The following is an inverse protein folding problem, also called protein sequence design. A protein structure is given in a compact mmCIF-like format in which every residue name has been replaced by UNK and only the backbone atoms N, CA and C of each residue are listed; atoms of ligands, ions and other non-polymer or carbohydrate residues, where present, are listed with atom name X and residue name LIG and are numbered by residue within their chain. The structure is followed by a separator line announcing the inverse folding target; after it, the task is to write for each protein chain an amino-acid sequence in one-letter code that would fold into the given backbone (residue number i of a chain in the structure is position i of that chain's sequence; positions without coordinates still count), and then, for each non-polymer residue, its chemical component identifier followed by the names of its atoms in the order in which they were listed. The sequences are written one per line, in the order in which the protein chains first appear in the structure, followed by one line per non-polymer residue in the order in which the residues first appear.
data_IF_222529821369
#
_entry.id   IF_222529821369
#
_cell.length_a   1.000
_cell.length_b   1.000
_cell.length_c   1.000
_cell.angle_alpha   90.00
_cell.angle_beta   90.00
_cell.angle_gamma   90.00
#
_symmetry.space_group_name_H-M   'P 1'
#
loop_
_entity.id
_entity.type
_entity.pdbx_description
1 polymer ?
#
# COMPACT_ATOMS: atom_id res chain seq x y z
N UNK A 1 9.66 12.85 -17.23
CA UNK A 1 9.14 12.35 -16.12
C UNK A 1 7.81 12.94 -15.82
N UNK A 2 6.86 12.45 -14.86
CA UNK A 2 5.80 13.17 -13.93
C UNK A 2 6.62 13.60 -12.72
N UNK A 3 5.42 14.14 -12.07
CA UNK A 3 5.96 15.01 -10.42
C UNK A 3 5.64 13.46 -9.42
N UNK A 4 4.80 12.92 -10.03
CA UNK A 4 4.61 11.44 -9.53
C UNK A 4 5.81 10.20 -9.32
N UNK A 5 6.37 10.43 -10.80
CA UNK A 5 7.46 9.40 -10.93
C UNK A 5 8.95 10.00 -9.75
N UNK A 6 9.22 11.87 -9.79
CA UNK A 6 10.01 12.11 -9.16
C UNK A 6 9.48 11.87 -7.62
N UNK A 7 8.75 11.58 -6.59
CA UNK A 7 7.77 11.66 -5.40
C UNK A 7 7.95 10.09 -4.94
N UNK A 8 8.00 8.77 -5.86
CA UNK A 8 7.93 7.65 -5.85
C UNK A 8 10.29 7.48 -5.94
N UNK A 9 10.45 8.16 -6.24
CA UNK A 9 11.89 8.01 -6.54
C UNK A 9 12.36 8.36 -5.41
N UNK A 10 12.14 9.91 -5.55
CA UNK A 10 12.65 10.42 -3.52
C UNK A 10 12.59 9.93 -2.64
N UNK A 11 11.25 8.85 -2.37
CA UNK A 11 10.60 8.16 -1.38
C UNK A 11 11.50 6.70 -1.66
N UNK A 12 11.78 6.31 -2.64
CA UNK A 12 12.97 5.08 -3.01
C UNK A 12 14.11 5.75 -2.22
N UNK A 13 14.78 6.52 -2.41
CA UNK A 13 16.04 6.97 -2.06
C UNK A 13 16.22 6.67 -0.59
N UNK A 14 15.26 8.07 0.16
CA UNK A 14 14.64 7.56 1.48
C UNK A 14 14.55 6.59 2.08
N UNK A 15 13.96 5.49 1.85
CA UNK A 15 13.95 4.18 1.78
C UNK A 15 15.02 3.26 1.98
N UNK A 16 15.87 3.45 0.91
CA UNK A 16 17.04 2.63 0.48
C UNK A 16 18.40 3.32 1.92
N UNK A 17 18.15 4.52 1.84
CA UNK A 17 18.66 5.32 3.38
C UNK A 17 18.52 4.85 4.54
N UNK A 18 17.07 4.75 4.71
CA UNK A 18 16.55 3.98 5.80
C UNK A 18 16.77 2.77 6.22
N UNK A 19 16.56 1.48 4.79
CA UNK A 19 17.20 0.51 5.48
C UNK A 19 18.99 -0.24 5.35
N UNK A 20 19.49 0.84 4.52
CA UNK A 20 21.27 0.56 5.17
C UNK A 20 21.32 1.12 6.27
N UNK A 21 20.84 1.99 6.70
CA UNK A 21 20.98 2.89 8.44
C UNK A 21 20.63 1.39 9.30
N UNK A 22 19.36 0.84 8.77
CA UNK A 22 19.00 -0.04 9.90
C UNK A 22 19.48 -1.24 10.10
N UNK A 23 20.33 -1.66 9.04
CA UNK A 23 21.12 -2.61 8.43
C UNK A 23 22.49 -2.45 9.01
N UNK A 24 23.43 -1.47 9.13
CA UNK A 24 24.23 -0.87 10.18
C UNK A 24 23.95 -1.02 11.83
N UNK A 25 22.97 -0.45 12.12
CA UNK A 25 23.09 -0.37 13.58
C UNK A 25 22.38 -1.40 14.09
N UNK A 26 21.14 -2.36 13.61
CA UNK A 26 20.99 -3.31 14.14
C UNK A 26 21.13 -4.78 13.90
N UNK A 27 21.51 -4.81 12.63
CA UNK A 27 22.43 -5.87 12.09
C UNK A 27 21.32 -6.94 11.70
N UNK A 28 19.84 -6.93 11.36
CA UNK A 28 18.92 -7.36 11.67
C UNK A 28 18.06 -7.53 10.26
N UNK A 29 18.45 -8.71 9.77
CA UNK A 29 17.91 -8.30 8.11
C UNK A 29 16.11 -8.87 8.40
N UNK A 30 15.39 -9.00 9.42
CA UNK A 30 14.44 -9.57 10.33
C UNK A 30 13.25 -8.26 9.90
N UNK A 31 13.93 -7.34 10.79
CA UNK A 31 13.20 -6.11 10.16
C UNK A 31 13.22 -4.53 8.93
N UNK A 32 14.64 -4.75 8.58
CA UNK A 32 14.86 -4.32 7.21
C UNK A 32 14.40 -4.38 5.85
N UNK A 33 14.75 -5.58 6.09
CA UNK A 33 14.39 -6.30 4.55
C UNK A 33 13.06 -6.77 3.86
N UNK A 34 11.78 -7.51 4.82
CA UNK A 34 10.71 -7.35 4.18
C UNK A 34 10.11 -5.65 4.12
N UNK A 35 10.25 -4.99 4.76
CA UNK A 35 10.05 -3.38 4.26
C UNK A 35 10.68 -2.95 2.89
N UNK A 36 11.87 -2.82 3.29
CA UNK A 36 12.48 -2.64 1.73
C UNK A 36 11.87 -3.22 0.74
N UNK A 37 12.16 -4.49 0.55
CA UNK A 37 11.80 -5.18 -0.44
C UNK A 37 10.00 -5.19 -0.81
N UNK A 38 9.08 -4.51 -0.04
CA UNK A 38 7.84 -4.58 0.04
C UNK A 38 7.21 -3.13 -0.64
N UNK A 39 8.21 -2.31 0.41
CA UNK A 39 8.20 -0.78 -0.06
C UNK A 39 8.72 -0.63 -1.67
N UNK A 40 9.93 -1.14 -2.16
CA UNK A 40 10.27 -1.12 -3.46
C UNK A 40 9.22 -1.60 -4.16
N UNK A 41 8.78 -2.89 -4.46
CA UNK A 41 7.51 -3.48 -5.28
C UNK A 41 6.63 -2.47 -5.13
N UNK A 42 6.26 -1.50 -4.41
CA UNK A 42 5.22 -0.84 -4.37
C UNK A 42 5.40 0.93 -4.87
N UNK A 43 6.60 1.36 -4.90
CA UNK A 43 6.97 2.26 -5.49
C UNK A 43 7.06 2.23 -6.84
N UNK A 44 8.12 1.26 -6.95
CA UNK A 44 8.75 0.52 -8.26
C UNK A 44 7.43 0.23 -9.53
N UNK A 45 6.75 -0.31 -8.87
CA UNK A 45 5.33 -1.27 -9.52
C UNK A 45 4.84 -0.66 -10.92
N UNK A 46 4.64 1.04 -11.30
CA UNK A 46 4.74 1.89 -12.58
C UNK A 46 5.79 1.46 -13.46
N UNK A 47 6.90 1.35 -12.90
CA UNK A 47 8.20 1.34 -13.98
C UNK A 47 8.18 -0.47 -14.37
N UNK A 48 7.84 -1.34 -13.63
CA UNK A 48 7.70 -2.57 -13.91
C UNK A 48 6.61 -3.07 -15.08
N UNK A 49 5.54 -2.31 -14.76
CA UNK A 49 3.80 -2.07 -15.62
C UNK A 49 4.63 -1.56 -16.68
N UNK A 50 5.36 -0.52 -16.40
CA UNK A 50 6.07 0.43 -18.10
C UNK A 50 6.75 -0.73 -19.02
N UNK A 51 8.18 -1.72 -18.37
CA UNK A 51 8.57 -2.51 -19.41
C UNK A 51 7.83 -3.53 -19.45
N UNK A 52 6.84 -4.15 -19.07
CA UNK A 52 5.90 -5.34 -19.32
C UNK A 52 4.91 -4.56 -20.79
N UNK A 53 4.92 -3.41 -21.19
CA UNK A 53 4.63 -2.90 -22.38
C UNK A 53 3.49 -2.35 -21.97
N UNK A 54 2.96 -1.62 -21.02
CA UNK A 54 1.78 -0.87 -20.73
C UNK A 54 1.48 -0.16 -21.07
N UNK A 55 2.28 0.79 -22.29
CA UNK A 55 2.15 2.04 -23.00
C UNK A 55 1.61 1.27 -24.68
N UNK A 56 2.66 0.57 -25.14
CA UNK A 56 2.18 0.06 -26.17
C UNK A 56 0.91 -0.95 -26.66
N UNK A 57 0.25 -0.82 -26.17
CA UNK A 57 -1.23 -1.17 -26.50
C UNK A 57 -2.39 -0.02 -26.36
N UNK A 58 -1.57 0.60 -26.41
CA UNK A 58 -3.08 2.13 -26.86
C UNK A 58 -2.93 2.23 -27.94
N UNK A 59 -1.66 1.54 -28.80
CA UNK A 59 -1.78 1.33 -30.53
C UNK A 59 -2.60 0.28 -31.14
N UNK A 60 -3.18 -0.46 -30.94
CA UNK A 60 -4.02 -1.68 -30.99
C UNK A 60 -5.41 -0.89 -30.97
N UNK A 61 -6.21 0.14 -30.17
CA UNK A 61 -7.27 0.78 -30.26
C UNK A 61 -7.47 1.66 -31.45
N UNK A 62 -6.19 2.16 -32.45
CA UNK A 62 -6.72 2.86 -33.77
C UNK A 62 -7.00 1.73 -34.75
N UNK A 63 -6.40 0.48 -34.53
CA UNK A 63 -6.84 -0.20 -35.24
C UNK A 63 -8.44 -0.61 -35.08
N UNK A 64 -9.09 -0.36 -34.23
CA UNK A 64 -10.32 -0.13 -34.10
C UNK A 64 -11.48 0.50 -34.32
N UNK A 65 -11.30 1.75 -35.18
CA UNK A 65 -12.13 3.02 -35.34
C UNK A 65 -12.71 2.41 -36.83
N UNK A 66 -12.45 1.33 -37.36
CA UNK A 66 -13.30 0.55 -38.46
C UNK A 66 -14.24 0.06 -38.17
N UNK A 67 -15.14 0.00 -37.14
CA UNK A 67 -16.49 -0.32 -37.29
C UNK A 67 -16.19 -2.03 -36.33
N UNK A 68 -15.38 -2.29 -35.80
CA UNK A 68 -15.19 -3.55 -35.02
C UNK A 68 -15.70 -3.55 -33.64
N UNK A 69 -16.57 -3.86 -33.02
CA UNK A 69 -16.50 -4.09 -31.84
C UNK A 69 -15.36 -4.57 -31.51
N UNK A 70 -14.39 -4.08 -30.56
CA UNK A 70 -13.21 -4.92 -29.70
C UNK A 70 -14.12 -5.78 -28.92
N UNK A 71 -13.77 -7.14 -28.68
CA UNK A 71 -13.74 -7.97 -28.23
C UNK A 71 -12.73 -7.43 -27.07
N UNK A 72 -13.27 -6.81 -25.90
CA UNK A 72 -11.95 -6.49 -24.76
C UNK A 72 -11.94 -7.93 -24.26
N UNK A 73 -10.36 -8.62 -24.23
CA UNK A 73 -11.10 -9.82 -23.33
C UNK A 73 -10.60 -9.26 -21.72
N UNK A 74 -10.40 -10.78 -20.66
CA UNK A 74 -10.18 -10.33 -19.42
C UNK A 74 -8.74 -10.03 -19.29
N UNK A 75 -7.88 -10.27 -20.37
CA UNK A 75 -6.12 -10.04 -19.75
C UNK A 75 -5.99 -8.49 -20.40
N UNK A 76 -6.96 -8.10 -20.85
CA UNK A 76 -7.16 -6.43 -21.19
C UNK A 76 -7.73 -6.18 -20.10
N UNK A 77 -8.74 -6.49 -20.00
CA UNK A 77 -9.53 -5.55 -18.45
C UNK A 77 -8.60 -5.75 -17.49
N UNK A 78 -8.01 -6.37 -17.53
CA UNK A 78 -6.84 -6.46 -15.79
C UNK A 78 -5.61 -5.87 -16.18
N UNK A 79 -4.94 -6.08 -17.60
CA UNK A 79 -3.78 -4.81 -17.78
C UNK A 79 -4.18 -3.75 -18.40
N UNK A 80 -5.61 -2.73 -18.70
CA UNK A 80 -5.83 -1.75 -18.61
C UNK A 80 -6.31 -1.31 -17.22
N UNK A 81 -6.57 -1.56 -16.16
CA UNK A 81 -6.95 -1.72 -14.86
C UNK A 81 -5.88 -1.55 -13.92
N UNK A 82 -4.49 -2.51 -14.19
CA UNK A 82 -3.46 -1.90 -13.84
C UNK A 82 -2.82 -0.71 -13.97
N UNK A 83 -2.41 -0.89 -15.70
CA UNK A 83 -1.92 0.64 -16.58
C UNK A 83 -2.50 2.09 -15.76
N UNK A 84 -4.18 2.09 -15.49
CA UNK A 84 -5.05 3.08 -15.01
C UNK A 84 -4.22 3.36 -13.96
N UNK A 85 -4.59 2.19 -12.60
CA UNK A 85 -4.56 2.72 -11.65
C UNK A 85 -3.10 3.09 -11.09
N UNK A 86 -1.95 2.01 -11.72
CA UNK A 86 -0.22 2.63 -11.42
C UNK A 86 0.32 3.46 -12.24
N UNK A 87 0.14 3.77 -13.98
CA UNK A 87 0.91 4.22 -14.79
C UNK A 87 0.59 5.67 -14.96
N UNK A 88 -1.59 5.73 -15.00
CA UNK A 88 -1.86 7.19 -15.51
C UNK A 88 -2.36 7.89 -14.90
N UNK A 89 -2.92 6.90 -13.38
CA UNK A 89 -2.78 7.68 -12.08
C UNK A 89 -1.57 8.79 -11.74
N UNK A 90 -2.37 9.94 -11.57
CA UNK A 90 -1.51 11.21 -11.29
C UNK A 90 -1.36 11.52 -9.68
N UNK A 91 -2.27 9.99 -9.12
CA UNK A 91 -2.19 10.51 -7.48
C UNK A 91 -1.50 8.92 -7.03
N UNK A 92 -0.97 8.03 -7.95
CA UNK A 92 -0.50 7.24 -7.30
C UNK A 92 0.44 7.05 -6.68
N UNK A 93 1.59 8.14 -6.73
CA UNK A 93 2.50 8.17 -5.18
C UNK A 93 1.95 8.55 -4.27
N UNK A 94 0.92 9.74 -4.36
CA UNK A 94 0.02 9.50 -2.99
C UNK A 94 -0.72 8.10 -1.79
N UNK A 95 -1.35 7.21 -2.95
CA UNK A 95 -1.76 5.88 -2.48
C UNK A 95 -0.46 5.41 -2.18
N UNK A 96 1.05 5.23 -2.36
CA UNK A 96 1.91 4.59 -1.88
C UNK A 96 3.07 5.14 -0.83
N UNK A 97 2.57 6.54 -1.23
CA UNK A 97 3.27 7.11 0.06
C UNK A 97 3.50 6.81 1.57
N UNK A 98 2.30 6.56 2.28
CA UNK A 98 2.23 6.33 3.32
C UNK A 98 2.59 4.85 4.16
N UNK A 99 2.89 3.95 3.23
CA UNK A 99 3.29 2.81 3.53
C UNK A 99 5.34 2.63 3.50
N UNK A 100 5.92 3.58 2.48
CA UNK A 100 7.36 3.86 2.28
C UNK A 100 7.57 4.81 3.85
N UNK A 101 6.63 5.70 4.00
CA UNK A 101 6.61 6.63 5.13
C UNK A 101 7.10 6.24 6.53
N UNK A 102 6.14 5.16 6.95
CA UNK A 102 6.21 4.35 8.04
C UNK A 102 7.36 3.47 8.10
N UNK A 103 8.29 3.39 7.13
CA UNK A 103 9.13 2.03 7.60
C UNK A 103 10.38 3.33 7.81
N UNK A 104 10.73 4.74 6.66
CA UNK A 104 11.59 5.50 6.68
C UNK A 104 11.48 6.55 8.35
N UNK A 105 10.48 6.71 8.76
CA UNK A 105 10.35 7.19 10.05
C UNK A 105 11.00 6.08 11.19
N UNK A 106 11.36 4.59 10.88
CA UNK A 106 12.43 4.09 11.87
C UNK A 106 13.30 3.84 11.71
N UNK A 107 13.79 4.86 10.74
CA UNK A 107 15.17 5.47 11.09
C UNK A 107 15.87 5.62 12.71
N UNK A 108 16.96 4.84 12.53
CA UNK A 108 17.92 4.76 13.96
C UNK A 108 17.83 6.40 14.38
N UNK A 109 17.70 7.02 13.92
CA UNK A 109 18.15 9.04 14.61
C UNK A 109 16.14 9.73 15.10
N UNK A 110 15.65 8.90 14.25
CA UNK A 110 14.69 9.59 14.54
C UNK A 110 13.51 8.54 14.88
N UNK A 111 13.70 7.24 15.34
CA UNK A 111 12.56 5.99 15.04
C UNK A 111 11.24 6.34 15.93
N UNK A 112 10.14 6.15 15.53
CA UNK A 112 8.84 6.64 15.95
C UNK A 112 8.36 5.02 16.70
N UNK A 113 9.21 4.16 16.72
CA UNK A 113 8.95 2.84 17.09
C UNK A 113 9.30 2.44 18.24
N UNK A 114 10.67 3.23 18.85
CA UNK A 114 11.61 3.18 19.96
C UNK A 114 12.01 4.56 20.07
N UNK A 115 12.44 4.51 21.93
CA UNK A 115 12.88 6.01 22.07
C UNK A 115 11.55 6.87 22.48
N UNK A 116 12.64 8.01 22.56
CA UNK A 116 11.42 9.44 23.14
C UNK A 116 10.58 9.69 22.16
N UNK A 117 10.78 9.35 20.91
CA UNK A 117 9.62 9.65 19.65
C UNK A 117 8.72 8.94 20.05
N UNK A 118 8.65 7.12 20.10
CA UNK A 118 7.89 6.54 20.79
C UNK A 118 6.72 6.65 21.64
N UNK A 119 7.38 7.40 22.45
CA UNK A 119 6.76 7.53 23.41
C UNK A 119 5.10 9.19 23.44
N UNK A 120 5.12 9.56 21.91
CA UNK A 120 5.16 10.85 21.68
C UNK A 120 2.73 10.22 21.55
N UNK A 121 1.93 11.34 21.96
CA UNK A 121 0.64 10.64 21.43
C UNK A 121 -0.09 12.17 21.40
N UNK A 122 -0.79 11.56 19.92
CA UNK A 122 -1.59 12.79 19.12
C UNK A 122 -2.71 11.97 19.65
N UNK A 123 -3.48 12.91 20.17
CA UNK A 123 -4.81 12.21 20.85
C UNK A 123 -5.06 10.91 21.59
N UNK A 124 -4.32 10.40 22.37
CA UNK A 124 -3.95 8.93 22.18
C UNK A 124 -3.75 7.92 21.54
N UNK A 125 -3.30 8.27 20.31
CA UNK A 125 -2.41 7.58 19.34
C UNK A 125 -0.91 7.68 19.37
N UNK A 126 -0.48 6.87 19.39
CA UNK A 126 1.21 7.00 19.36
C UNK A 126 1.30 7.45 17.92
N UNK A 127 2.56 7.69 17.32
CA UNK A 127 3.33 8.37 16.20
C UNK A 127 3.53 7.50 15.13
N UNK A 128 3.21 6.16 15.32
CA UNK A 128 3.45 5.11 14.59
C UNK A 128 1.94 4.71 13.96
N UNK A 129 0.68 4.77 14.86
CA UNK A 129 -0.85 4.93 14.29
C UNK A 129 -1.00 6.07 13.28
N UNK A 130 -0.27 6.86 12.88
CA UNK A 130 -0.30 7.84 11.96
C UNK A 130 0.11 6.97 10.43
N UNK A 131 1.34 6.74 10.25
CA UNK A 131 1.55 5.76 8.93
C UNK A 131 0.38 4.54 9.11
N UNK A 132 0.14 4.05 9.93
CA UNK A 132 -0.53 2.65 10.19
C UNK A 132 -2.18 3.02 9.51
N UNK A 133 -2.80 4.28 10.03
CA UNK A 133 -3.98 4.80 9.51
C UNK A 133 -3.89 5.24 8.23
N UNK A 134 -2.84 5.92 7.80
CA UNK A 134 -2.76 6.56 6.46
C UNK A 134 -2.18 5.33 5.39
N UNK A 135 -1.97 4.55 5.86
CA UNK A 135 -1.41 3.35 4.94
C UNK A 135 -3.09 2.29 4.89
N UNK A 136 -3.91 2.75 5.47
CA UNK A 136 -5.33 1.82 5.37
C UNK A 136 -6.19 2.42 4.66
N UNK A 137 -6.32 3.64 4.87
CA UNK A 137 -6.15 5.42 4.36
C UNK A 137 -6.58 4.58 2.49
N UNK A 138 -5.26 4.69 2.31
CA UNK A 138 -4.57 4.66 0.91
C UNK A 138 -4.73 3.53 -0.18
N UNK A 139 -4.71 2.55 1.15
CA UNK A 139 -4.38 1.09 0.10
C UNK A 139 -6.19 0.49 -0.06
N UNK A 140 -7.01 1.13 0.78
CA UNK A 140 -8.55 1.14 0.90
C UNK A 140 -8.99 1.87 -0.81
N UNK A 141 -8.50 3.31 -0.38
CA UNK A 141 -8.69 4.44 -1.54
C UNK A 141 -8.60 3.59 -2.56
N UNK A 142 -7.61 3.09 -2.83
CA UNK A 142 -6.88 2.45 -3.60
C UNK A 142 -7.58 1.77 -4.49
N UNK A 143 -7.77 0.50 -3.41
CA UNK A 143 -8.83 -0.79 -3.79
C UNK A 143 -10.08 -0.46 -4.15
N UNK A 144 -10.98 0.63 -3.56
CA UNK A 144 -11.64 0.99 -4.14
C UNK A 144 -11.84 1.84 -5.59
N UNK A 145 -10.71 2.58 -5.73
CA UNK A 145 -10.88 3.31 -7.02
C UNK A 145 -10.47 2.12 -8.00
N UNK A 146 -9.77 1.04 -7.96
CA UNK A 146 -9.64 0.26 -9.07
C UNK A 146 -10.14 -0.93 -8.98
N UNK A 147 -11.68 -1.16 -8.34
CA UNK A 147 -12.99 -2.05 -8.32
C UNK A 147 -13.52 -1.15 -9.18
N UNK A 148 -13.81 0.30 -9.32
CA UNK A 148 -14.71 0.95 -9.71
C UNK A 148 -14.33 1.16 -11.27
N UNK A 149 -12.99 1.42 -11.57
CA UNK A 149 -12.25 1.04 -12.47
C UNK A 149 -12.78 -0.02 -13.59
N UNK A 150 -12.23 -0.70 -12.99
CA UNK A 150 -12.59 -2.29 -13.76
C UNK A 150 -13.91 -2.21 -13.61
N UNK A 151 -14.59 -2.20 -13.22
CA UNK A 151 -16.12 -2.68 -13.33
C UNK A 151 -16.93 -1.54 -14.17
N UNK A 152 -16.11 -0.30 -14.74
CA UNK A 152 -16.51 0.46 -15.62
C UNK A 152 -16.49 0.15 -17.27
N UNK A 153 -14.83 -0.34 -17.03
CA UNK A 153 -14.44 -1.02 -18.49
C UNK A 153 -15.02 -2.22 -19.18
N UNK A 154 -15.19 -3.41 -17.76
CA UNK A 154 -15.32 -4.81 -18.19
C UNK A 154 -16.76 -5.06 -18.89
N UNK A 155 -16.87 -5.83 -19.86
CA UNK A 155 -18.55 -6.14 -20.73
C UNK A 155 -18.91 -7.40 -20.60
N UNK A 156 -20.03 -7.56 -20.69
CA UNK A 156 -20.87 -9.07 -20.44
C UNK A 156 -20.82 -9.98 -20.84
N UNK A 157 -19.61 -10.26 -21.99
CA UNK A 157 -18.42 -11.25 -22.51
C UNK A 157 -17.72 -11.94 -22.06
N UNK A 158 -17.19 -10.58 -21.08
CA UNK A 158 -16.16 -10.94 -20.08
C UNK A 158 -16.03 -12.33 -19.26
N UNK A 159 -15.27 -13.23 -19.08
CA UNK A 159 -15.73 -14.30 -18.05
C UNK A 159 -15.76 -13.98 -16.88
N UNK A 160 -15.12 -12.68 -16.68
CA UNK A 160 -14.85 -12.03 -15.02
C UNK A 160 -15.73 -10.95 -14.55
N UNK A 161 -16.87 -11.14 -15.96
CA UNK A 161 -17.43 -9.50 -15.69
C UNK A 161 -18.37 -10.03 -14.35
N UNK A 162 -19.32 -10.68 -14.27
CA UNK A 162 -20.36 -11.25 -12.74
C UNK A 162 -19.29 -11.14 -11.66
N UNK A 163 -18.00 -11.69 -11.35
CA UNK A 163 -17.09 -11.10 -10.33
C UNK A 163 -16.46 -10.10 -10.32
N UNK A 164 -16.00 -9.14 -11.12
CA UNK A 164 -16.03 -7.69 -11.30
C UNK A 164 -16.73 -6.45 -10.79
N UNK A 165 -18.44 -7.56 -10.97
CA UNK A 165 -19.61 -6.74 -10.91
C UNK A 165 -19.58 -6.91 -9.12
N UNK A 166 -19.78 -7.83 -8.97
CA UNK A 166 -20.45 -7.80 -7.38
C UNK A 166 -19.23 -7.73 -6.64
N UNK A 167 -18.24 -7.88 -7.39
CA UNK A 167 -16.70 -7.07 -6.02
C UNK A 167 -17.21 -5.39 -5.95
N UNK A 168 -17.55 -4.92 -7.22
CA UNK A 168 -17.72 -3.36 -6.98
C UNK A 168 -18.90 -2.99 -6.04
N UNK A 169 -19.98 -3.44 -6.29
CA UNK A 169 -20.85 -3.49 -5.36
C UNK A 169 -20.73 -3.92 -4.32
N UNK A 170 -20.02 -4.72 -3.59
CA UNK A 170 -19.81 -5.02 -1.99
C UNK A 170 -18.27 -4.50 -1.84
N UNK A 171 -17.71 -3.40 -2.37
CA UNK A 171 -16.34 -3.29 -2.91
C UNK A 171 -15.83 -2.49 -1.19
N UNK A 172 -16.72 -2.36 -0.41
CA UNK A 172 -16.40 -1.58 1.35
C UNK A 172 -16.07 -2.67 2.06
N UNK A 173 -17.24 -3.98 1.83
CA UNK A 173 -17.32 -4.78 2.65
C UNK A 173 -15.53 -5.57 2.47
N UNK A 174 -15.34 -5.87 0.97
CA UNK A 174 -14.26 -6.60 1.02
C UNK A 174 -13.13 -5.82 0.86
N UNK A 175 -12.81 -4.47 0.98
CA UNK A 175 -11.77 -3.65 1.56
C UNK A 175 -11.77 -3.70 2.66
N UNK A 176 -12.33 -4.09 3.48
CA UNK A 176 -12.78 -4.42 5.15
C UNK A 176 -12.16 -5.30 5.36
N UNK A 177 -12.06 -6.62 4.84
CA UNK A 177 -11.70 -7.97 4.84
C UNK A 177 -10.67 -7.91 4.64
N UNK A 178 -9.90 -7.21 3.42
CA UNK A 178 -8.64 -7.34 3.02
C UNK A 178 -7.80 -6.43 3.92
N UNK A 179 -8.26 -5.45 4.82
CA UNK A 179 -7.84 -4.51 6.04
C UNK A 179 -7.25 -5.51 6.71
N UNK A 180 -8.64 -6.25 7.58
CA UNK A 180 -8.14 -7.32 8.82
C UNK A 180 -7.52 -8.27 8.79
N UNK A 181 -7.38 -8.94 7.76
CA UNK A 181 -6.49 -9.71 6.68
C UNK A 181 -4.87 -9.68 6.61
N UNK A 182 -5.04 -8.19 6.09
CA UNK A 182 -3.54 -7.08 6.24
C UNK A 182 -2.84 -7.08 7.81
N UNK A 183 -3.95 -6.72 8.44
CA UNK A 183 -3.66 -6.38 9.98
C UNK A 183 -3.18 -7.19 10.63
N UNK A 184 -3.74 -8.28 10.25
CA UNK A 184 -3.37 -9.43 11.41
C UNK A 184 -2.53 -9.88 10.74
N UNK A 185 -1.66 -10.16 9.71
CA UNK A 185 -0.55 -10.81 9.22
C UNK A 185 0.46 -9.95 9.53
N UNK A 186 0.27 -8.87 9.52
CA UNK A 186 1.39 -7.71 9.78
C UNK A 186 1.71 -7.86 11.59
N UNK A 187 0.39 -7.68 12.09
CA UNK A 187 1.21 -8.01 14.16
C UNK A 187 1.57 -9.24 13.91
N UNK A 188 1.11 -10.15 13.45
CA UNK A 188 1.78 -11.30 13.43
C UNK A 188 3.15 -11.27 13.25
N UNK A 189 3.62 -11.20 12.12
CA UNK A 189 4.84 -10.29 11.84
C UNK A 189 5.83 -9.67 12.43
N UNK A 190 5.31 -8.56 13.38
CA UNK A 190 5.58 -8.00 14.18
C UNK A 190 6.15 -8.29 15.07
N UNK A 191 5.41 -9.29 15.65
CA UNK A 191 5.09 -9.91 17.40
C UNK A 191 6.28 -11.15 16.98
N UNK A 192 6.19 -11.95 16.03
CA UNK A 192 7.16 -12.66 15.78
C UNK A 192 9.00 -12.80 15.26
N UNK A 193 8.67 -11.07 14.77
CA UNK A 193 10.31 -10.85 14.56
C UNK A 193 10.50 -10.31 15.92
N UNK A 194 9.97 -9.45 16.34
CA UNK A 194 10.41 -8.89 17.76
C UNK A 194 10.58 -10.24 18.95
N UNK A 195 10.27 -11.14 18.99
CA UNK A 195 10.75 -12.30 19.78
C UNK A 195 11.85 -12.77 19.56
N UNK A 196 11.75 -13.22 17.78
CA UNK A 196 13.49 -13.52 17.73
C UNK A 196 14.18 -12.62 17.52
N UNK A 197 14.37 -11.45 17.07
CA UNK A 197 15.09 -10.10 17.69
C UNK A 197 15.67 -9.80 19.15
N UNK A 198 14.96 -10.24 20.09
CA UNK A 198 15.27 -10.36 21.61
C UNK A 198 16.49 -11.41 21.56
N UNK A 199 15.69 -12.43 21.48
CA UNK A 199 16.18 -13.61 21.64
C UNK A 199 18.01 -13.85 21.37
N UNK A 200 17.74 -13.20 19.85
CA UNK A 200 18.99 -13.79 19.30
C UNK A 200 19.98 -12.38 19.73
N UNK A 201 19.50 -11.35 20.75
CA UNK A 201 20.44 -10.24 20.92
C UNK A 201 20.23 -10.67 22.67
N UNK A 202 20.04 -11.99 23.51
CA UNK A 202 20.22 -11.69 24.35
C UNK A 202 19.33 -10.94 25.39
N UNK A 203 18.34 -10.63 24.71
CA UNK A 203 17.03 -9.80 25.24
C UNK A 203 17.43 -8.28 25.53
N UNK A 204 18.67 -7.46 24.51
CA UNK A 204 18.70 -6.63 24.58
C UNK A 204 18.02 -5.83 23.48
N UNK A 205 17.25 -4.80 24.06
CA UNK A 205 15.83 -4.01 23.52
C UNK A 205 16.73 -3.13 22.85
N UNK A 206 18.27 -2.67 22.88
CA UNK A 206 18.96 -1.69 22.52
C UNK A 206 19.30 -2.16 21.03
N UNK A 207 19.48 -3.79 20.79
CA UNK A 207 19.82 -3.85 19.74
C UNK A 207 18.38 -4.23 18.23
N UNK A 208 17.45 -4.11 18.99
CA UNK A 208 16.70 -4.18 17.94
C UNK A 208 15.72 -3.48 17.40
N UNK A 209 15.05 -3.18 16.43
CA UNK A 209 14.47 -2.00 15.70
C UNK A 209 13.24 -1.83 15.82
N UNK A 210 12.71 -3.18 15.96
CA UNK A 210 11.11 -3.18 15.98
C UNK A 210 10.74 -3.74 17.53
N UNK A 211 9.68 -2.35 18.03
CA UNK A 211 9.24 -3.09 19.55
C UNK A 211 7.63 -3.96 18.94
N UNK A 212 7.31 -4.74 20.04
CA UNK A 212 5.55 -4.62 19.57
C UNK A 212 5.15 -4.99 21.04
N UNK A 213 4.00 -4.55 21.19
CA UNK A 213 3.30 -4.89 22.18
C UNK A 213 1.98 -4.43 21.95
N UNK A 214 1.06 -5.27 23.33
CA UNK A 214 -0.70 -5.20 23.11
C UNK A 214 -1.41 -3.91 22.87
N UNK A 215 -1.16 -3.05 23.21
CA UNK A 215 -1.47 -1.73 23.72
C UNK A 215 -1.40 -0.91 22.03
N UNK A 216 -0.25 -0.97 22.00
CA UNK A 216 0.34 -0.82 20.20
C UNK A 216 -0.31 -1.49 19.16
N UNK A 217 -0.80 -2.70 19.04
CA UNK A 217 -1.64 -3.51 18.51
C UNK A 217 -2.92 -3.44 18.18
N UNK A 218 -3.05 -2.83 19.52
CA UNK A 218 -4.93 -2.19 19.54
C UNK A 218 -5.45 -0.87 19.06
N UNK A 219 -3.79 0.24 18.87
CA UNK A 219 -3.31 1.43 18.73
C UNK A 219 -3.55 1.54 16.99
N UNK A 220 -2.92 0.63 16.43
CA UNK A 220 -3.11 0.18 15.01
C UNK A 220 -3.84 -0.47 14.43
N UNK A 221 -4.96 -1.66 14.98
CA UNK A 221 -5.97 -1.39 14.55
C UNK A 221 -7.12 -0.29 14.59
N UNK A 222 -7.06 0.32 15.63
CA UNK A 222 -7.93 1.30 15.92
C UNK A 222 -7.49 2.45 14.59
N UNK A 223 -6.04 2.76 14.36
CA UNK A 223 -5.84 3.54 13.48
C UNK A 223 -6.52 3.16 12.03
N UNK A 224 -6.14 1.73 11.90
CA UNK A 224 -6.46 1.18 10.37
C UNK A 224 -7.96 1.50 10.11
N UNK A 225 -8.46 0.93 11.33
CA UNK A 225 -9.89 0.96 11.18
C UNK A 225 -10.72 2.24 10.98
N UNK A 226 -10.14 3.44 11.23
CA UNK A 226 -10.33 4.88 11.14
C UNK A 226 -10.13 5.21 9.43
N UNK A 227 -8.77 4.39 9.15
CA UNK A 227 -8.11 4.94 7.88
C UNK A 227 -9.20 4.10 6.90
N UNK A 228 -9.72 3.00 6.66
CA UNK A 228 -11.05 2.26 6.58
C UNK A 228 -12.13 2.83 6.28
N UNK A 229 -12.66 3.79 7.44
CA UNK A 229 -13.43 4.56 7.82
C UNK A 229 -13.89 5.55 6.33
N UNK A 230 -12.68 6.51 7.17
CA UNK A 230 -12.60 7.76 5.77
C UNK A 230 -12.53 7.51 4.36
N UNK A 231 -11.29 6.20 4.07
CA UNK A 231 -11.66 6.24 2.66
C UNK A 231 -13.21 5.61 2.28
N UNK A 232 -13.40 4.53 3.20
CA UNK A 232 -14.94 4.44 2.67
C UNK A 232 -16.17 5.60 2.05
N UNK A 233 -16.22 6.52 3.38
CA UNK A 233 -16.75 7.84 3.59
C UNK A 233 -16.77 9.06 2.26
N UNK A 234 -14.75 8.75 1.98
CA UNK A 234 -14.90 9.93 0.96
C UNK A 234 -15.03 9.20 -0.45
N UNK A 235 -14.98 7.90 -0.72
CA UNK A 235 -15.25 7.25 -1.87
C UNK A 235 -16.77 7.27 -2.25
N UNK A 236 -17.31 7.12 -1.01
CA UNK A 236 -18.99 7.43 -0.80
C UNK A 236 -19.48 8.40 -1.30
N UNK A 237 -18.90 9.81 -0.81
CA UNK A 237 -19.18 11.17 -0.99
C UNK A 237 -18.68 11.44 -2.42
N UNK A 238 -18.00 10.95 -3.28
CA UNK A 238 -17.05 11.05 -4.04
C UNK A 238 -18.19 10.62 -5.56
N UNK A 239 -18.98 9.19 -5.00
CA UNK A 239 -19.82 8.67 -5.59
C UNK A 239 -21.32 9.46 -6.14
N UNK A 240 -21.63 10.42 -5.37
CA UNK A 240 -22.76 10.61 -5.13
C UNK A 240 -22.65 11.90 -6.45
N UNK A 241 -21.52 12.26 -6.38
CA UNK A 241 -21.11 14.00 -7.29
C UNK A 241 -20.90 13.53 -8.71
N UNK A 242 -21.03 12.12 -9.22
CA UNK A 242 -21.45 11.54 -10.57
C UNK A 242 -22.76 11.76 -10.91
#
# INVERSE_FOLDING_TARGET
MKVSDLVRYGLWLALTETAMENRREYRMATTWLPHFVIDSIALLLPDVVRLLGGKNRRGLTLATVNGAVANTSDAQVITDTISAMTLDNPAYAAYVAPVALGYIVSHPKFNIYKGDMADIRIAGLGLDAIPHGATAFTMVSLTLDTLDYAANIVKPHNRLYSLIKWAAEHKTLLTGGVLVGATFIWELGEYRIHVYELKKNNNDITKINMMWDIDDTIRDCIANTLGWAIATVVSGLRGKRR
#
